data_IF_457150530508
#
_entry.id   IF_457150530508
#
_cell.length_a   1.000
_cell.length_b   1.000
_cell.length_c   1.000
_cell.angle_alpha   90.00
_cell.angle_beta   90.00
_cell.angle_gamma   90.00
#
_symmetry.space_group_name_H-M   'P 1'
#
loop_
_entity.id
_entity.type
_entity.pdbx_description
1 polymer ?
#
# COMPACT_ATOMS: atom_id res chain seq x y z
N UNK A 1 -6.55 5.34 14.34
CA UNK A 1 -5.27 4.93 15.03
C UNK A 1 -5.13 6.47 15.84
N UNK A 2 -5.28 6.61 16.92
CA UNK A 2 -5.16 7.67 18.25
C UNK A 2 -4.14 8.58 17.67
N UNK A 3 -3.04 8.03 17.56
CA UNK A 3 -1.26 8.79 16.52
C UNK A 3 -1.29 10.01 15.88
N UNK A 4 -2.66 9.60 14.68
CA UNK A 4 -2.48 10.87 13.95
C UNK A 4 -2.19 10.80 12.69
N UNK A 5 -1.45 9.61 12.52
CA UNK A 5 -0.91 8.98 11.21
C UNK A 5 -1.82 8.71 10.32
N UNK A 6 -1.25 9.41 9.05
CA UNK A 6 -1.92 9.22 7.23
C UNK A 6 -1.25 8.45 6.64
N UNK A 7 -2.53 7.26 6.50
CA UNK A 7 -1.73 5.99 6.24
C UNK A 7 -2.52 5.44 4.83
N UNK A 8 -2.13 5.46 3.78
CA UNK A 8 -2.50 5.01 2.57
C UNK A 8 -2.55 3.23 2.62
N UNK A 9 -3.68 3.19 2.17
CA UNK A 9 -3.86 1.96 1.74
C UNK A 9 -4.27 0.98 0.61
N UNK A 10 -3.29 0.34 0.18
CA UNK A 10 -3.31 -0.39 -1.41
C UNK A 10 -3.38 -2.00 -1.43
N UNK A 11 -4.45 -2.25 -2.06
CA UNK A 11 -4.85 -4.10 -2.27
C UNK A 11 -4.92 -4.80 -3.23
N UNK A 12 -4.09 -5.24 -3.29
CA UNK A 12 -4.38 -6.47 -4.54
C UNK A 12 -4.35 -7.80 -4.14
N UNK A 13 -4.57 -8.80 -4.97
CA UNK A 13 -5.06 -10.11 -5.47
C UNK A 13 -4.55 -11.12 -6.56
N UNK A 14 -3.94 -12.25 -5.72
CA UNK A 14 -3.70 -13.18 -7.28
C UNK A 14 -4.95 -13.44 -7.80
N UNK A 15 -5.86 -13.90 -7.09
CA UNK A 15 -7.02 -14.63 -7.68
C UNK A 15 -8.49 -13.64 -7.48
N UNK A 16 -9.12 -13.37 -8.65
CA UNK A 16 -10.37 -12.60 -8.67
C UNK A 16 -11.43 -13.13 -8.51
N UNK A 17 -12.70 -12.45 -7.88
CA UNK A 17 -13.99 -13.45 -7.74
C UNK A 17 -14.70 -13.23 -9.11
N UNK A 18 -13.80 -13.05 -10.08
CA UNK A 18 -14.73 -13.42 -11.45
C UNK A 18 -13.59 -14.53 -12.30
N UNK A 19 -14.46 -15.14 -13.35
CA UNK A 19 -13.57 -15.75 -13.90
C UNK A 19 -12.27 -15.72 -14.27
N UNK A 20 -11.08 -15.97 -14.37
CA UNK A 20 -9.83 -15.47 -15.12
C UNK A 20 -8.73 -16.84 -15.52
N UNK A 21 -8.14 -17.03 -16.72
CA UNK A 21 -7.23 -17.77 -16.90
C UNK A 21 -6.33 -17.50 -16.63
N UNK A 22 -5.30 -17.10 -15.91
CA UNK A 22 -4.48 -17.21 -14.99
C UNK A 22 -3.97 -15.75 -14.20
N UNK A 23 -3.00 -16.31 -12.89
CA UNK A 23 -3.31 -15.44 -11.84
C UNK A 23 -2.95 -13.81 -12.23
N UNK A 24 -3.64 -12.43 -11.64
CA UNK A 24 -3.28 -11.20 -12.07
C UNK A 24 -1.71 -10.96 -11.27
N UNK A 25 -1.41 -10.31 -11.98
CA UNK A 25 0.02 -9.58 -12.02
C UNK A 25 -0.23 -8.65 -10.75
N UNK A 26 0.68 -8.68 -9.53
CA UNK A 26 0.41 -7.75 -8.42
C UNK A 26 1.23 -6.66 -8.62
N UNK A 27 0.05 -5.60 -9.00
CA UNK A 27 1.28 -4.07 -8.98
C UNK A 27 -0.12 -2.78 -8.01
N UNK A 28 0.77 -1.77 -7.62
CA UNK A 28 0.16 -1.38 -7.01
C UNK A 28 -0.10 0.34 -7.64
N UNK A 29 -1.18 0.89 -7.53
CA UNK A 29 -0.94 2.75 -7.81
C UNK A 29 -0.46 3.70 -6.57
N UNK A 30 0.39 4.15 -6.93
CA UNK A 30 1.51 4.61 -6.19
C UNK A 30 1.16 6.32 -6.66
N UNK A 31 0.67 6.75 -7.69
CA UNK A 31 0.80 8.01 -8.25
C UNK A 31 0.83 9.17 -7.43
N UNK A 32 1.83 10.28 -7.01
CA UNK A 32 1.22 11.26 -6.48
C UNK A 32 0.03 11.95 -7.00
N UNK A 33 -0.49 12.98 -6.67
CA UNK A 33 -1.70 13.66 -6.77
C UNK A 33 -1.76 14.80 -6.53
N UNK A 34 -2.48 15.63 -7.29
CA UNK A 34 -3.09 17.35 -6.82
C UNK A 34 -3.74 17.07 -5.47
N UNK A 35 -3.44 18.11 -4.51
CA UNK A 35 -4.36 18.13 -3.67
C UNK A 35 -5.68 18.90 -3.48
N UNK A 36 -6.65 17.94 -2.95
CA UNK A 36 -8.24 19.11 -2.89
C UNK A 36 -8.41 19.59 -1.58
N UNK A 37 -8.68 20.70 -1.22
CA UNK A 37 -8.38 21.53 -0.30
C UNK A 37 -10.52 21.97 -0.12
N UNK A 38 -10.58 21.16 1.45
CA UNK A 38 -12.07 21.32 1.47
C UNK A 38 -12.37 22.57 1.83
N UNK A 39 -11.64 23.65 2.21
CA UNK A 39 -12.41 24.82 2.83
C UNK A 39 -12.37 25.54 2.29
N UNK A 40 -11.32 25.38 0.40
CA UNK A 40 -11.33 26.64 -0.79
C UNK A 40 -11.62 26.36 -1.76
N UNK A 41 -12.32 24.92 -1.61
CA UNK A 41 -12.81 23.83 -3.53
C UNK A 41 -11.91 23.58 -4.35
N UNK A 42 -10.39 24.45 -4.00
CA UNK A 42 -9.87 24.31 -4.78
C UNK A 42 -8.40 23.16 -5.28
N UNK A 43 -8.33 22.81 -6.25
CA UNK A 43 -6.96 21.72 -5.99
C UNK A 43 -5.83 22.22 -6.06
N UNK A 44 -5.05 22.36 -4.72
CA UNK A 44 -3.90 22.57 -4.89
C UNK A 44 -2.52 22.37 -6.48
N UNK A 45 -1.63 23.01 -6.27
CA UNK A 45 -1.07 23.09 -7.53
C UNK A 45 0.14 22.21 -7.10
N UNK A 46 0.31 21.36 -5.71
CA UNK A 46 1.21 20.81 -5.38
C UNK A 46 0.70 19.21 -5.43
N UNK A 47 1.68 18.59 -6.68
CA UNK A 47 1.55 16.86 -6.73
C UNK A 47 2.12 16.13 -5.80
N UNK A 48 1.61 15.58 -4.73
CA UNK A 48 2.02 15.02 -3.68
C UNK A 48 1.41 13.52 -2.99
N UNK A 49 2.18 12.70 -2.83
CA UNK A 49 1.67 11.72 -1.98
C UNK A 49 1.15 11.95 -0.15
N UNK A 50 0.16 12.20 -0.38
CA UNK A 50 -0.62 12.47 1.11
C UNK A 50 -0.51 11.42 2.28
N UNK A 51 -0.04 10.91 2.61
CA UNK A 51 0.45 9.73 3.50
C UNK A 51 1.62 10.10 4.00
N UNK A 52 1.72 9.33 5.82
CA UNK A 52 3.32 9.35 6.04
C UNK A 52 3.60 7.98 5.57
N UNK A 53 2.83 6.99 5.53
CA UNK A 53 2.47 5.55 5.12
C UNK A 53 2.24 4.52 4.47
N UNK A 54 2.77 4.26 3.58
CA UNK A 54 1.77 3.24 2.46
C UNK A 54 1.85 1.27 3.41
N UNK A 55 0.70 1.15 2.49
CA UNK A 55 0.34 -0.08 3.20
C UNK A 55 -0.19 -0.95 2.38
N UNK A 56 0.45 -1.64 1.23
CA UNK A 56 0.57 -2.55 0.72
C UNK A 56 -0.27 -3.91 0.57
N UNK A 57 -1.22 -4.17 0.72
CA UNK A 57 -1.79 -5.73 1.50
C UNK A 57 -1.77 -6.73 0.26
N UNK A 58 -1.14 -7.85 0.33
CA UNK A 58 -1.83 -9.10 -0.75
C UNK A 58 -2.78 -10.26 0.00
N UNK A 59 -3.73 -10.20 -1.09
CA UNK A 59 -4.13 -11.49 -0.55
C UNK A 59 -3.35 -12.39 -1.37
N UNK A 60 -2.12 -13.39 -0.71
CA UNK A 60 -1.41 -14.22 -1.32
C UNK A 60 -2.18 -15.35 -1.65
N UNK A 61 -3.02 -15.92 -1.24
CA UNK A 61 -3.57 -17.34 -1.55
C UNK A 61 -3.48 -17.45 -2.66
N UNK A 62 -3.43 -18.73 -3.49
CA UNK A 62 -3.50 -19.06 -4.86
C UNK A 62 -4.68 -20.27 -5.43
N UNK A 63 -4.97 -20.79 -4.38
CA UNK A 63 -5.74 -21.80 -4.59
C UNK A 63 -7.36 -21.72 -4.55
N UNK A 64 -8.19 -21.02 -4.98
CA UNK A 64 -9.74 -20.52 -5.45
C UNK A 64 -10.63 -21.43 -4.34
N UNK A 65 -10.71 -22.81 -4.17
CA UNK A 65 -11.68 -23.74 -3.61
C UNK A 65 -11.45 -23.12 -2.13
N UNK A 66 -10.25 -22.61 -1.30
CA UNK A 66 -10.16 -22.52 0.02
C UNK A 66 -9.83 -21.41 0.35
N UNK A 67 -9.92 -20.11 -1.12
CA UNK A 67 -9.54 -18.36 -0.34
C UNK A 67 -10.92 -17.91 -0.09
N UNK A 68 -10.60 -17.26 1.02
CA UNK A 68 -10.69 -16.64 2.03
C UNK A 68 -10.62 -15.44 2.07
N UNK A 69 -10.94 -14.37 2.07
CA UNK A 69 -10.83 -12.90 1.93
C UNK A 69 -11.35 -12.35 3.51
N UNK A 70 -11.71 -13.27 4.21
CA UNK A 70 -12.05 -12.84 5.31
C UNK A 70 -10.97 -13.68 6.49
N UNK A 71 -10.20 -14.52 6.22
CA UNK A 71 -9.20 -15.36 6.60
C UNK A 71 -7.87 -14.25 6.40
N UNK A 72 -7.56 -13.38 7.64
CA UNK A 72 -6.41 -13.05 7.89
C UNK A 72 -5.11 -13.29 7.52
N UNK A 73 -4.87 -14.83 7.66
CA UNK A 73 -3.64 -15.38 7.31
C UNK A 73 -3.55 -15.65 6.00
N UNK A 74 -4.71 -15.60 5.67
CA UNK A 74 -4.03 -15.94 3.56
C UNK A 74 -3.80 -14.11 3.43
N UNK A 75 -3.33 -13.11 4.06
CA UNK A 75 -3.41 -11.84 4.02
C UNK A 75 -1.47 -11.62 3.98
N UNK A 76 -0.71 -10.85 3.15
CA UNK A 76 0.28 -10.45 3.36
C UNK A 76 0.72 -8.69 3.50
N UNK A 77 1.49 -8.12 4.77
CA UNK A 77 1.06 -6.23 4.25
C UNK A 77 2.78 -6.15 3.99
N UNK A 78 2.79 -5.00 3.45
CA UNK A 78 4.26 -4.81 3.23
C UNK A 78 4.01 -3.09 3.56
N UNK A 79 4.86 -2.76 4.87
CA UNK A 79 4.69 -1.52 4.86
C UNK A 79 5.86 -0.56 5.08
N UNK A 80 5.65 0.71 4.09
CA UNK A 80 6.66 1.96 3.53
C UNK A 80 6.59 2.83 4.09
N UNK A 81 7.46 3.97 4.37
CA UNK A 81 7.64 5.07 4.65
C UNK A 81 6.99 5.68 3.33
N UNK A 82 6.67 6.78 2.96
CA UNK A 82 6.29 7.41 1.91
C UNK A 82 7.44 8.67 1.09
N UNK A 83 7.99 8.64 2.29
CA UNK A 83 9.57 9.53 1.80
C UNK A 83 10.65 8.42 0.52
N UNK A 84 10.39 7.27 1.37
CA UNK A 84 10.81 6.39 0.26
C UNK A 84 10.54 6.09 -1.24
N UNK A 85 9.31 6.26 -1.20
CA UNK A 85 8.45 6.36 -2.75
C UNK A 85 8.82 7.72 -2.88
N UNK A 86 9.16 8.89 -2.61
CA UNK A 86 9.23 10.20 -2.95
C UNK A 86 11.01 10.20 -3.64
N UNK A 87 11.69 9.57 -2.42
CA UNK A 87 13.60 9.27 -2.63
C UNK A 87 13.64 8.82 -4.49
N UNK A 88 12.94 7.41 -4.00
CA UNK A 88 13.26 6.24 -5.29
C UNK A 88 12.59 5.82 -6.47
N UNK A 89 11.21 6.80 -6.22
CA UNK A 89 10.26 6.63 -7.33
C UNK A 89 9.57 7.34 -7.20
N UNK A 90 9.93 9.33 -7.29
CA UNK A 90 9.01 10.59 -7.18
C UNK A 90 8.31 10.27 -8.39
N UNK A 91 8.46 10.41 -9.63
CA UNK A 91 7.24 10.31 -10.72
C UNK A 91 6.59 8.90 -10.86
N UNK A 92 6.88 8.20 -10.48
CA UNK A 92 6.17 6.53 -10.59
C UNK A 92 4.75 6.50 -10.21
N UNK A 93 3.95 5.90 -10.78
CA UNK A 93 2.45 6.07 -10.96
C UNK A 93 2.04 4.59 -10.37
N UNK A 94 2.96 3.57 -10.53
CA UNK A 94 2.79 2.05 -10.32
C UNK A 94 4.11 1.89 -9.95
N UNK A 95 3.42 0.52 -8.73
CA UNK A 95 4.73 -0.30 -8.70
C UNK A 95 4.27 -1.43 -8.32
N UNK A 96 5.20 -2.62 -9.16
CA UNK A 96 5.05 -3.88 -9.11
C UNK A 96 6.05 -4.69 -7.25
N UNK A 97 4.99 -5.64 -7.04
CA UNK A 97 5.46 -6.31 -5.90
C UNK A 97 7.42 -6.81 -5.94
N UNK A 98 7.52 -6.81 -6.60
CA UNK A 98 9.10 -7.39 -7.25
C UNK A 98 10.06 -6.19 -7.29
N UNK A 99 9.25 -4.93 -8.00
CA UNK A 99 9.92 -3.67 -7.16
C UNK A 99 9.72 -3.41 -5.80
N UNK A 100 8.22 -3.36 -5.22
CA UNK A 100 8.60 -2.84 -4.07
C UNK A 100 9.06 -4.11 -2.65
N UNK A 101 9.45 -4.71 -2.85
CA UNK A 101 10.49 -5.76 -2.51
C UNK A 101 11.92 -5.07 -2.08
N UNK A 102 12.42 -4.92 -3.71
CA UNK A 102 13.83 -4.15 -3.79
C UNK A 102 13.72 -2.54 -2.70
N UNK A 103 12.34 -1.85 -2.58
CA UNK A 103 12.61 -1.07 -1.50
C UNK A 103 12.70 -1.23 -0.04
N UNK A 104 12.97 -2.52 0.43
CA UNK A 104 12.75 -3.11 1.70
C UNK A 104 11.95 -2.72 2.61
N UNK A 105 10.33 -3.04 1.85
CA UNK A 105 9.69 -2.90 3.33
C UNK A 105 9.70 -3.47 4.12
N UNK A 106 8.99 -3.28 5.37
CA UNK A 106 8.71 -4.18 6.37
C UNK A 106 7.58 -4.89 6.06
N UNK A 107 7.96 -6.06 6.00
CA UNK A 107 6.70 -7.62 5.60
C UNK A 107 6.25 -7.97 7.05
N UNK A 108 4.95 -7.97 7.15
CA UNK A 108 4.28 -8.49 8.11
C UNK A 108 2.97 -8.85 8.08
N UNK A 109 2.77 -10.26 8.67
CA UNK A 109 1.18 -9.88 9.19
C UNK A 109 0.14 -9.36 9.83
N UNK A 110 -1.23 -9.55 9.72
CA UNK A 110 -2.77 -8.55 10.12
C UNK A 110 -1.75 -8.32 11.81
N UNK A 111 -1.38 -9.39 12.58
CA UNK A 111 -0.90 -9.07 14.10
C UNK A 111 0.24 -7.84 14.29
N UNK A 112 1.04 -8.17 12.95
CA UNK A 112 2.02 -6.98 13.24
C UNK A 112 2.08 -5.64 12.65
N UNK A 113 0.60 -5.76 12.04
CA UNK A 113 0.93 -4.47 11.29
C UNK A 113 0.84 -3.02 12.07
N UNK A 114 0.42 -2.87 12.62
CA UNK A 114 0.37 -1.58 13.73
C UNK A 114 1.90 -1.59 14.09
N UNK A 115 2.49 -2.20 14.67
CA UNK A 115 3.50 -1.93 14.94
C UNK A 115 4.40 -1.50 13.98
N UNK A 116 4.34 -2.80 12.48
CA UNK A 116 4.95 -1.94 11.28
C UNK A 116 4.52 -0.23 10.96
N UNK A 117 3.42 -0.14 10.99
CA UNK A 117 2.59 1.56 10.60
C UNK A 117 3.72 2.25 11.66
N UNK A 118 3.56 2.20 12.74
CA UNK A 118 4.46 3.09 13.85
C UNK A 118 6.21 3.22 13.63
N UNK A 119 7.08 2.08 13.39
CA UNK A 119 8.08 1.84 13.02
C UNK A 119 8.12 2.55 12.02
N UNK A 120 7.33 2.66 10.48
CA UNK A 120 7.84 3.69 9.35
C UNK A 120 7.02 4.84 9.60
N UNK A 121 6.06 5.09 10.49
CA UNK A 121 6.07 6.61 10.92
C UNK A 121 6.31 7.31 11.87
N UNK A 122 7.16 7.20 12.71
CA UNK A 122 8.02 7.75 13.49
C UNK A 122 9.34 7.80 12.78
N UNK A 123 9.58 6.83 11.35
CA UNK A 123 10.84 7.72 10.67
C UNK A 123 10.74 8.69 9.55
N UNK A 124 9.81 9.21 9.71
CA UNK A 124 9.27 10.51 9.02
C UNK A 124 9.61 11.38 9.59
N UNK A 125 10.66 12.68 9.05
CA UNK A 125 11.12 13.50 9.13
C UNK A 125 10.14 14.62 9.86
#
# INVERSE_FOLDING_TARGET
>A
MPEGWRVEVKSAAYLQSWAQSQLSEISFAIAPAPGWDAQTGQTSTDVLRRSDVYVFRLLRHQDKQTLDSLDLDQWIFHVLPTRVLDEQRPSQKTVRLSSLERLAPLETDFPGLHKAVAACAEVAP
#
